data_IF_194756859739
#
_entry.id   IF_194756859739
#
_cell.length_a   1.000
_cell.length_b   1.000
_cell.length_c   1.000
_cell.angle_alpha   90.00
_cell.angle_beta   90.00
_cell.angle_gamma   90.00
#
_symmetry.space_group_name_H-M   'P 1'
#
loop_
_entity.id
_entity.type
_entity.pdbx_description
1 polymer ?
#
# COMPACT_ATOMS: atom_id res chain seq x y z
N UNK A 1 -4.57 10.13 -0.18
CA UNK A 1 -4.69 9.27 -1.50
C UNK A 1 -4.15 8.02 -1.18
N UNK A 2 -4.63 7.38 -1.97
CA UNK A 2 -3.68 5.52 -1.52
C UNK A 2 -2.79 5.61 -2.01
N UNK A 3 -2.47 6.49 -2.65
CA UNK A 3 -1.14 6.15 -3.78
C UNK A 3 -0.26 6.67 -3.00
N UNK A 4 -0.48 8.06 -2.36
CA UNK A 4 0.87 8.03 -1.03
C UNK A 4 1.15 7.06 -0.12
N UNK A 5 0.24 6.06 0.37
CA UNK A 5 0.75 5.27 1.66
C UNK A 5 0.85 4.55 1.07
N UNK A 6 1.10 3.67 -0.59
CA UNK A 6 1.48 2.57 -0.71
C UNK A 6 3.02 2.80 -1.81
N UNK A 7 2.64 4.08 -2.34
CA UNK A 7 3.87 4.45 -3.09
C UNK A 7 4.23 5.58 -2.44
N UNK A 8 4.05 6.35 -1.85
CA UNK A 8 4.86 7.37 -0.92
C UNK A 8 5.97 7.29 -0.35
N UNK A 9 6.67 8.19 0.14
CA UNK A 9 7.68 8.43 1.77
C UNK A 9 6.86 7.89 2.84
N UNK A 10 7.40 6.81 3.37
CA UNK A 10 7.30 6.59 4.51
C UNK A 10 6.78 7.35 5.72
N UNK A 11 6.22 7.73 6.23
CA UNK A 11 5.63 8.84 7.09
C UNK A 11 4.53 8.46 8.22
N UNK A 12 4.49 7.11 9.11
CA UNK A 12 3.82 6.40 9.66
C UNK A 12 3.17 6.75 11.01
N UNK A 13 3.40 7.99 11.50
CA UNK A 13 2.91 9.32 12.00
C UNK A 13 1.48 9.80 11.44
N UNK A 14 1.97 9.89 10.46
CA UNK A 14 1.07 10.61 9.31
C UNK A 14 0.05 9.99 8.73
N UNK A 15 1.10 8.68 8.35
CA UNK A 15 -0.06 7.57 7.55
C UNK A 15 -0.18 6.70 8.43
N UNK A 16 -0.95 6.35 9.39
CA UNK A 16 -0.76 5.09 10.31
C UNK A 16 -1.10 3.68 9.37
N UNK A 17 -1.59 3.82 8.37
CA UNK A 17 -1.74 2.66 7.18
C UNK A 17 -0.46 1.91 6.78
N UNK A 18 0.76 2.83 6.96
CA UNK A 18 1.78 2.10 6.34
C UNK A 18 2.63 1.18 7.26
N UNK A 19 2.11 1.79 8.51
CA UNK A 19 3.17 0.51 9.82
C UNK A 19 2.27 -0.90 9.56
N UNK A 20 1.52 -1.32 8.63
CA UNK A 20 0.80 -3.14 7.91
C UNK A 20 1.93 -2.98 7.25
N UNK A 21 3.08 -3.64 8.35
CA UNK A 21 4.25 -4.06 7.57
C UNK A 21 4.74 -5.40 8.26
N UNK A 22 3.99 -6.82 8.20
CA UNK A 22 4.12 -7.57 8.28
C UNK A 22 5.37 -8.57 8.45
N UNK A 23 6.12 -9.25 9.27
CA UNK A 23 7.26 -10.10 8.67
C UNK A 23 7.19 -11.39 8.46
N UNK A 24 6.20 -11.76 8.61
CA UNK A 24 5.34 -13.14 8.37
C UNK A 24 4.26 -12.76 7.39
N UNK A 25 4.46 -13.64 6.30
CA UNK A 25 2.96 -13.81 5.43
C UNK A 25 2.92 -12.40 4.68
N UNK A 26 1.31 -12.11 4.03
CA UNK A 26 1.43 -11.25 2.70
C UNK A 26 0.25 -10.18 3.43
N UNK A 27 0.30 -8.90 2.97
CA UNK A 27 -1.05 -8.07 3.24
C UNK A 27 -1.63 -7.92 1.92
N UNK A 28 -2.83 -8.04 1.86
CA UNK A 28 -3.59 -7.87 0.98
C UNK A 28 -4.30 -6.83 0.70
N UNK A 29 -4.15 -5.76 0.33
CA UNK A 29 -5.26 -4.28 0.01
C UNK A 29 -6.40 -4.70 -0.65
N UNK A 30 -7.54 -4.74 -0.30
CA UNK A 30 -9.15 -4.92 -0.67
C UNK A 30 -9.15 -3.17 -0.74
N UNK A 31 -9.64 -2.73 -2.33
CA UNK A 31 -9.49 -1.37 -2.18
C UNK A 31 -11.16 -1.17 -3.58
N UNK A 32 -11.81 0.10 -2.98
CA UNK A 32 -12.71 0.32 -4.65
C UNK A 32 -11.79 0.63 -5.67
N UNK A 33 -12.28 0.98 -6.90
CA UNK A 33 -11.74 1.22 -8.08
C UNK A 33 -11.26 2.35 -8.43
N UNK A 34 -12.26 3.75 -7.33
CA UNK A 34 -11.99 4.54 -7.38
C UNK A 34 -10.41 5.13 -7.13
N UNK A 35 -10.68 4.77 -5.64
CA UNK A 35 -9.16 4.30 -5.25
C UNK A 35 -7.86 3.81 -5.69
N UNK A 36 -8.43 3.11 -6.54
CA UNK A 36 -7.20 2.14 -7.21
C UNK A 36 -6.68 2.68 -8.46
N UNK A 37 -7.49 4.13 -9.22
CA UNK A 37 -7.54 4.53 -10.51
C UNK A 37 -6.48 5.00 -10.73
N UNK A 38 -5.80 5.65 -9.15
CA UNK A 38 -4.47 6.26 -9.79
C UNK A 38 -2.89 5.80 -8.99
N UNK A 39 -3.12 4.10 -8.69
CA UNK A 39 -2.16 3.44 -8.44
C UNK A 39 -1.46 3.06 -9.67
N UNK A 40 -0.16 2.85 -9.95
CA UNK A 40 1.02 1.70 -10.43
C UNK A 40 0.35 0.65 -10.54
N UNK A 41 0.59 -0.26 -11.41
CA UNK A 41 -0.30 -1.47 -11.82
C UNK A 41 1.07 -2.15 -11.26
N UNK A 42 2.58 -1.46 -11.07
CA UNK A 42 3.16 -2.83 -10.38
C UNK A 42 3.11 -3.20 -8.59
N UNK A 43 2.20 -2.68 -8.25
CA UNK A 43 1.86 -3.18 -6.97
C UNK A 43 2.05 -4.48 -6.65
N UNK A 44 1.94 -5.67 -8.09
CA UNK A 44 1.49 -6.86 -7.76
C UNK A 44 2.54 -7.68 -7.17
N UNK A 45 2.49 -7.81 -6.17
CA UNK A 45 3.40 -8.96 -5.39
C UNK A 45 4.61 -9.34 -5.85
N UNK A 46 5.81 -8.82 -5.84
CA UNK A 46 7.10 -9.90 -5.74
C UNK A 46 7.12 -10.77 -4.36
N UNK A 47 6.86 -11.66 -4.02
CA UNK A 47 8.32 -12.37 -3.46
C UNK A 47 9.58 -12.73 -3.82
N UNK A 48 10.61 -12.65 -2.84
CA UNK A 48 11.52 -12.93 -3.10
C UNK A 48 12.06 -13.99 -1.93
#
# INVERSE_FOLDING_TARGET
MLKTVLEGQYQPDRLPAQIIRPTQGKVVWMVDRAAASSLSTAISSTPN
#
